data_IF_761569278107
#
_entry.id   IF_761569278107
#
_cell.length_a   1.000
_cell.length_b   1.000
_cell.length_c   1.000
_cell.angle_alpha   90.00
_cell.angle_beta   90.00
_cell.angle_gamma   90.00
#
_symmetry.space_group_name_H-M   'P 1'
#
loop_
_entity.id
_entity.type
_entity.pdbx_description
1 polymer ?
#
# COMPACT_ATOMS: atom_id res chain seq x y z
N UNK A 1 58.70 46.39 22.16
CA UNK A 1 58.03 46.24 21.20
C UNK A 1 57.27 44.81 21.30
N UNK A 2 55.94 44.67 21.49
CA UNK A 2 55.24 43.82 21.98
C UNK A 2 54.34 43.45 20.73
N UNK A 3 55.09 42.06 20.67
CA UNK A 3 54.26 41.05 19.53
C UNK A 3 52.96 40.32 19.82
N UNK A 4 51.75 40.48 19.76
CA UNK A 4 50.56 40.00 20.10
C UNK A 4 50.51 38.88 18.77
N UNK A 5 50.03 37.57 19.54
CA UNK A 5 49.51 36.62 18.82
C UNK A 5 47.67 36.63 18.97
N UNK A 6 47.38 37.05 17.52
CA UNK A 6 45.99 36.86 17.48
C UNK A 6 45.85 35.43 17.08
N UNK A 7 45.15 34.65 18.11
CA UNK A 7 44.63 32.97 17.80
C UNK A 7 43.29 33.47 17.45
N UNK A 8 42.91 32.98 16.19
CA UNK A 8 42.08 32.89 15.45
C UNK A 8 41.53 31.54 15.45
N UNK A 9 40.66 31.04 16.87
CA UNK A 9 40.11 29.75 17.21
C UNK A 9 38.83 29.71 15.89
N UNK A 10 38.97 29.06 14.92
CA UNK A 10 38.12 29.06 13.91
C UNK A 10 37.54 27.80 14.40
N UNK A 11 36.53 27.27 15.27
CA UNK A 11 35.23 26.66 15.33
C UNK A 11 34.80 26.10 14.01
N UNK A 12 35.33 25.07 13.68
CA UNK A 12 35.18 24.02 12.55
C UNK A 12 33.90 22.99 13.23
N UNK A 13 32.52 23.84 12.72
CA UNK A 13 31.79 23.08 13.12
C UNK A 13 31.63 22.18 12.47
N UNK A 14 32.31 20.92 12.17
CA UNK A 14 32.62 19.79 11.00
C UNK A 14 31.04 19.18 10.51
N UNK A 15 30.50 19.85 9.20
CA UNK A 15 29.60 19.00 8.92
C UNK A 15 30.36 17.60 8.56
N UNK A 16 30.56 16.98 9.21
CA UNK A 16 30.80 15.44 9.19
C UNK A 16 29.29 14.65 9.53
N UNK A 17 28.34 15.13 9.05
CA UNK A 17 27.44 13.87 9.10
C UNK A 17 27.63 12.84 7.70
N UNK A 18 28.02 11.56 7.80
CA UNK A 18 28.69 10.54 6.61
C UNK A 18 26.92 10.59 6.65
N UNK A 19 26.82 10.44 4.56
CA UNK A 19 25.59 10.39 4.26
C UNK A 19 24.88 9.26 4.74
N UNK A 20 23.76 9.32 5.07
CA UNK A 20 23.12 7.89 5.57
C UNK A 20 22.51 6.94 3.95
N UNK A 21 23.62 5.78 3.64
CA UNK A 21 22.53 5.36 2.73
C UNK A 21 21.67 4.25 2.51
N UNK A 22 20.61 4.86 1.83
CA UNK A 22 19.63 4.52 2.17
C UNK A 22 19.32 3.31 1.45
N UNK A 23 18.98 2.03 2.16
CA UNK A 23 18.55 1.27 0.68
C UNK A 23 17.50 1.33 -0.37
N UNK A 24 17.83 0.64 -1.60
CA UNK A 24 17.38 1.20 -2.74
C UNK A 24 15.93 0.50 -2.78
N UNK A 25 14.87 1.38 -3.31
CA UNK A 25 13.96 0.45 -3.42
C UNK A 25 13.38 0.08 -4.08
N UNK A 26 12.22 -0.97 -4.03
CA UNK A 26 12.32 -1.68 -5.41
C UNK A 26 11.56 -1.22 -6.79
N UNK A 27 11.45 -1.00 -7.92
CA UNK A 27 11.27 -0.43 -9.06
C UNK A 27 9.89 -0.25 -9.05
N UNK A 28 8.84 0.48 -8.86
CA UNK A 28 7.17 0.02 -9.23
C UNK A 28 6.98 0.94 -10.40
N UNK A 29 7.71 1.81 -11.11
CA UNK A 29 7.23 2.40 -12.58
C UNK A 29 6.54 1.67 -13.73
N UNK A 30 6.33 0.73 -13.91
CA UNK A 30 5.67 -0.18 -14.90
C UNK A 30 4.34 -0.05 -13.92
N UNK A 31 3.94 -0.40 -12.68
CA UNK A 31 2.73 -0.69 -12.11
C UNK A 31 2.13 0.90 -12.10
N UNK A 32 3.01 2.18 -11.58
CA UNK A 32 2.00 3.26 -11.96
C UNK A 32 2.03 3.67 -13.16
N UNK A 33 2.67 3.50 -13.91
CA UNK A 33 2.56 3.69 -15.91
C UNK A 33 1.36 3.33 -16.04
N UNK A 34 0.71 1.69 -15.69
CA UNK A 34 -0.44 0.92 -15.61
C UNK A 34 -1.80 1.95 -15.05
N UNK A 35 -1.12 2.70 -14.23
CA UNK A 35 -2.79 3.26 -13.49
C UNK A 35 -2.96 4.93 -13.73
N UNK A 36 -1.58 5.45 -14.42
CA UNK A 36 -1.95 6.95 -14.75
C UNK A 36 -2.08 7.40 -16.66
N UNK A 37 -2.27 5.91 -17.28
CA UNK A 37 -2.33 6.20 -18.76
C UNK A 37 -2.93 4.39 -19.11
N UNK A 38 -4.28 4.21 -18.66
CA UNK A 38 -4.93 3.12 -19.03
C UNK A 38 -5.26 3.07 -20.85
N UNK A 39 -4.76 1.90 -21.69
CA UNK A 39 -4.63 1.75 -22.84
C UNK A 39 -6.30 1.58 -23.50
N UNK A 40 -6.61 0.70 -22.83
CA UNK A 40 -7.63 -0.31 -23.27
C UNK A 40 -8.72 0.31 -23.77
N UNK A 41 -9.31 -0.27 -25.19
CA UNK A 41 -10.73 0.55 -25.59
C UNK A 41 -11.74 -0.13 -25.03
N UNK A 42 -12.47 -0.04 -23.95
CA UNK A 42 -14.04 -0.24 -23.54
C UNK A 42 -14.97 -0.50 -24.00
N UNK A 43 -15.57 -1.39 -24.15
CA UNK A 43 -16.70 -1.22 -25.33
C UNK A 43 -18.09 -2.37 -24.38
N UNK A 44 -19.13 -2.54 -25.14
CA UNK A 44 -19.95 -3.56 -24.74
C UNK A 44 -19.17 -4.72 -25.15
N UNK A 45 -18.74 -4.92 -25.83
CA UNK A 45 -18.45 -6.73 -26.29
C UNK A 45 -17.51 -7.11 -24.79
N UNK A 46 -16.93 -6.40 -24.30
CA UNK A 46 -15.86 -6.73 -23.01
C UNK A 46 -16.25 -6.26 -21.68
N UNK A 47 -17.65 -5.45 -21.76
CA UNK A 47 -17.81 -4.87 -20.28
C UNK A 47 -18.32 -5.52 -19.37
N UNK A 48 -18.96 -6.95 -19.43
CA UNK A 48 -19.52 -7.61 -18.49
C UNK A 48 -18.21 -8.82 -17.97
N UNK A 49 -17.05 -9.12 -19.26
CA UNK A 49 -15.99 -9.83 -18.64
C UNK A 49 -15.07 -8.64 -17.89
N UNK A 50 -14.84 -7.31 -18.33
CA UNK A 50 -14.21 -6.42 -17.44
C UNK A 50 -15.07 -6.43 -15.93
N UNK A 51 -16.19 -6.69 -15.78
CA UNK A 51 -16.69 -6.04 -14.71
C UNK A 51 -17.30 -6.97 -13.85
N UNK A 52 -16.78 -8.71 -13.98
CA UNK A 52 -16.75 -9.85 -13.47
C UNK A 52 -15.58 -9.71 -13.04
N UNK A 53 -14.54 -9.59 -13.78
CA UNK A 53 -13.74 -9.84 -12.97
C UNK A 53 -12.38 -8.75 -12.42
N UNK A 54 -13.22 -7.89 -11.83
CA UNK A 54 -13.14 -6.16 -11.00
C UNK A 54 -13.68 -7.02 -9.61
N UNK A 55 -15.32 -7.55 -9.86
CA UNK A 55 -15.67 -7.91 -8.62
C UNK A 55 -15.09 -9.15 -8.21
N UNK A 56 -14.65 -9.86 -8.81
CA UNK A 56 -13.87 -11.48 -8.22
C UNK A 56 -12.46 -10.74 -7.52
N UNK A 57 -11.67 -9.68 -8.27
CA UNK A 57 -10.42 -9.27 -7.36
C UNK A 57 -11.13 -8.34 -6.38
N UNK A 58 -11.78 -7.71 -6.38
CA UNK A 58 -12.47 -6.46 -5.09
C UNK A 58 -13.09 -7.55 -4.10
N UNK A 59 -13.11 -8.34 -4.36
CA UNK A 59 -14.04 -9.86 -3.25
C UNK A 59 -12.67 -10.03 -2.57
N UNK A 60 -11.29 -10.91 -3.69
CA UNK A 60 -10.41 -11.06 -3.09
C UNK A 60 -9.50 -10.53 -2.26
N UNK A 61 -9.29 -8.78 -2.35
CA UNK A 61 -8.98 -7.81 -1.90
C UNK A 61 -9.11 -7.95 -0.72
N UNK A 62 -10.83 -7.76 -0.55
CA UNK A 62 -11.79 -7.66 0.83
C UNK A 62 -11.23 -8.38 1.59
N UNK A 63 -11.84 -9.87 1.19
CA UNK A 63 -11.44 -11.20 2.28
C UNK A 63 -10.00 -11.31 2.53
N UNK A 64 -9.10 -10.47 1.70
CA UNK A 64 -7.60 -10.71 2.44
C UNK A 64 -7.51 -9.42 3.22
N UNK A 65 -7.42 -8.32 2.93
CA UNK A 65 -8.38 -7.34 3.50
C UNK A 65 -6.65 -6.80 3.97
N UNK A 66 -5.33 -7.03 3.49
CA UNK A 66 -4.27 -6.66 3.31
C UNK A 66 -3.70 -5.07 3.01
N UNK A 67 -4.75 -4.28 2.72
CA UNK A 67 -4.50 -2.71 2.63
C UNK A 67 -4.39 -2.33 4.15
N UNK A 68 -5.73 -2.51 4.72
CA UNK A 68 -5.83 -2.16 6.27
C UNK A 68 -5.00 -2.82 7.38
N UNK A 69 -4.16 -4.23 6.78
CA UNK A 69 -3.52 -4.20 7.81
C UNK A 69 -2.17 -3.11 7.46
N UNK A 70 -1.62 -3.27 6.31
CA UNK A 70 -0.28 -2.51 5.74
C UNK A 70 -0.45 -0.80 6.25
N UNK A 71 -1.49 -0.35 5.74
CA UNK A 71 -2.08 1.27 6.25
C UNK A 71 -1.85 1.24 8.02
N UNK A 72 -2.60 0.16 8.68
CA UNK A 72 -2.44 0.13 9.86
C UNK A 72 -0.90 0.40 10.42
N UNK A 73 -0.10 -0.61 10.37
CA UNK A 73 1.26 -1.01 10.62
C UNK A 73 1.77 0.03 9.87
N UNK A 74 2.05 1.17 8.76
CA UNK A 74 2.33 2.19 8.17
C UNK A 74 2.39 3.71 9.57
N UNK A 75 0.73 3.54 10.13
CA UNK A 75 0.23 4.91 10.28
C UNK A 75 0.95 4.75 12.09
N UNK A 76 1.28 3.03 12.70
CA UNK A 76 1.48 3.34 14.02
C UNK A 76 2.71 3.51 13.48
N UNK A 77 3.60 2.90 12.96
CA UNK A 77 5.16 3.43 12.74
C UNK A 77 5.79 5.02 12.53
N UNK A 78 5.08 5.29 11.54
CA UNK A 78 4.83 6.75 11.32
C UNK A 78 4.78 7.85 12.43
N UNK A 79 3.90 7.22 12.79
CA UNK A 79 3.04 8.38 15.02
C UNK A 79 4.06 7.91 15.70
N UNK A 80 4.87 6.72 15.70
CA UNK A 80 6.05 6.33 17.11
C UNK A 80 7.46 7.08 16.47
N UNK A 81 7.03 7.10 14.95
CA UNK A 81 8.45 7.88 14.69
C UNK A 81 8.50 9.61 15.12
N UNK A 82 7.26 9.96 14.45
CA UNK A 82 7.12 11.58 14.30
C UNK A 82 6.88 11.90 15.74
N UNK A 83 6.54 11.55 16.88
CA UNK A 83 6.33 12.04 18.34
C UNK A 83 7.68 11.41 19.11
N UNK A 84 8.03 12.73 19.45
CA UNK A 84 9.77 13.01 20.01
C UNK A 84 9.25 12.71 21.68
N UNK A 85 8.07 12.39 22.01
CA UNK A 85 8.00 13.13 23.43
C UNK A 85 7.27 11.95 24.01
N UNK A 86 6.27 11.35 23.28
CA UNK A 86 5.20 10.04 23.41
C UNK A 86 5.92 8.79 24.14
N UNK A 87 4.92 8.64 25.47
CA UNK A 87 5.26 7.45 26.33
C UNK A 87 4.66 6.33 25.17
N UNK A 88 5.34 5.19 25.27
CA UNK A 88 5.04 3.90 24.63
C UNK A 88 3.72 4.05 24.42
N UNK A 89 2.62 4.52 23.74
CA UNK A 89 1.24 4.71 23.18
C UNK A 89 1.02 2.96 22.88
N UNK A 90 0.48 2.23 23.74
CA UNK A 90 -0.65 1.08 23.12
C UNK A 90 -1.33 1.80 22.09
N UNK A 91 -1.04 0.94 20.90
CA UNK A 91 -2.19 0.91 19.59
C UNK A 91 -3.59 1.16 19.95
N UNK A 92 -4.35 2.29 20.25
CA UNK A 92 -5.46 1.55 20.26
C UNK A 92 -5.78 1.35 18.99
N UNK A 93 -6.28 0.47 18.74
CA UNK A 93 -6.85 -0.44 17.07
C UNK A 93 -8.21 0.14 16.95
N UNK A 94 -8.18 0.95 15.53
CA UNK A 94 -9.79 0.94 14.98
C UNK A 94 -9.99 -0.85 14.98
N UNK A 95 -11.41 -0.67 15.11
CA UNK A 95 -12.42 -1.87 16.05
C UNK A 95 -12.18 -2.86 14.57
N UNK A 96 -11.47 -2.96 13.47
CA UNK A 96 -11.21 -3.66 12.10
C UNK A 96 -9.94 -4.67 11.91
N UNK A 97 -8.77 -3.96 13.04
CA UNK A 97 -7.55 -4.06 12.49
C UNK A 97 -7.33 -5.04 14.05
N UNK A 98 -6.32 -6.47 13.46
CA UNK A 98 -6.04 -7.27 14.63
C UNK A 98 -5.03 -6.27 15.43
N UNK A 99 -4.75 -6.65 16.91
CA UNK A 99 -3.93 -5.88 17.43
C UNK A 99 -2.34 -6.64 17.27
N UNK A 100 -1.35 -5.79 16.52
CA UNK A 100 0.20 -6.51 16.35
C UNK A 100 1.00 -5.49 17.25
N UNK A 101 1.98 -5.96 17.51
CA UNK A 101 3.22 -5.13 18.35
C UNK A 101 4.31 -4.73 17.77
N UNK A 102 4.43 -3.66 17.57
CA UNK A 102 5.86 -3.31 16.84
C UNK A 102 7.07 -2.93 17.82
N UNK A 103 8.44 -3.89 16.73
CA UNK A 103 9.43 -3.25 17.23
C UNK A 103 9.73 -2.25 16.34
N UNK A 104 10.89 -1.16 16.85
CA UNK A 104 11.42 0.05 16.04
C UNK A 104 12.32 0.51 16.42
N UNK A 105 13.71 0.72 15.69
CA UNK A 105 14.99 1.45 15.94
C UNK A 105 14.93 2.78 15.73
N UNK A 106 14.24 4.01 16.07
CA UNK A 106 14.30 5.01 15.22
C UNK A 106 16.21 5.69 15.04
N UNK A 107 15.98 5.67 14.20
CA UNK A 107 17.36 7.56 13.97
C UNK A 107 16.43 8.35 13.85
N UNK A 108 16.69 9.71 14.31
CA UNK A 108 16.20 10.53 14.75
C UNK A 108 15.96 11.40 13.26
N UNK A 109 14.78 11.75 12.88
CA UNK A 109 14.26 12.47 11.83
C UNK A 109 14.85 14.04 11.25
N UNK A 110 16.20 14.30 11.96
CA UNK A 110 16.89 15.83 11.70
C UNK A 110 17.73 15.37 10.50
N UNK A 111 17.51 13.94 10.06
CA UNK A 111 18.34 14.00 8.30
C UNK A 111 17.93 13.03 7.50
N UNK A 112 18.21 12.81 6.36
CA UNK A 112 17.59 11.66 5.81
C UNK A 112 17.97 10.02 6.16
N UNK A 113 17.06 9.52 5.78
CA UNK A 113 17.00 8.03 6.95
C UNK A 113 15.88 7.25 6.25
N UNK A 114 16.04 6.26 6.96
CA UNK A 114 15.40 4.44 6.82
C UNK A 114 14.68 4.40 8.08
N UNK A 115 13.82 3.79 8.23
CA UNK A 115 12.57 2.95 8.82
C UNK A 115 12.96 1.58 8.69
N UNK A 116 13.13 0.85 9.54
CA UNK A 116 12.85 -0.77 9.08
C UNK A 116 12.01 -0.91 10.54
N UNK A 117 10.70 -1.44 10.46
CA UNK A 117 9.95 -2.52 11.01
C UNK A 117 9.81 -3.85 10.43
N UNK A 118 9.61 -4.56 12.06
CA UNK A 118 9.24 -5.91 12.17
C UNK A 118 7.40 -5.60 13.36
N UNK A 119 6.99 -6.70 12.53
CA UNK A 119 5.21 -6.74 13.11
C UNK A 119 5.14 -8.37 13.07
N UNK A 120 5.03 -8.71 14.21
CA UNK A 120 4.80 -10.08 15.02
C UNK A 120 2.73 -10.10 14.51
N UNK A 121 2.55 -11.29 13.82
CA UNK A 121 1.53 -11.35 13.98
C UNK A 121 0.32 -11.74 14.88
N UNK A 122 -0.71 -11.68 14.90
CA UNK A 122 -1.66 -12.20 16.31
C UNK A 122 -1.72 -13.48 16.40
N UNK A 123 -1.55 -14.32 15.87
CA UNK A 123 -2.11 -15.43 15.24
C UNK A 123 -3.29 -15.89 14.88
N UNK A 124 -4.05 -17.17 15.27
CA UNK A 124 -5.55 -17.54 15.19
C UNK A 124 -6.18 -18.21 16.64
N UNK A 125 -5.40 -17.64 17.73
CA UNK A 125 -6.11 -17.68 18.86
C UNK A 125 -7.39 -16.85 19.03
N UNK A 126 -8.50 -16.63 19.62
CA UNK A 126 -9.64 -15.91 20.10
C UNK A 126 -9.31 -14.74 20.38
N UNK A 127 -8.36 -14.80 21.79
CA UNK A 127 -7.40 -13.61 22.29
C UNK A 127 -6.07 -13.71 21.61
N UNK A 128 -5.65 -12.79 20.66
CA UNK A 128 -4.71 -12.62 20.06
C UNK A 128 -3.24 -12.93 21.20
N UNK A 129 -1.94 -13.70 20.99
CA UNK A 129 -1.46 -13.49 21.59
C UNK A 129 0.28 -13.07 20.91
N UNK A 130 1.02 -12.40 21.09
CA UNK A 130 1.88 -11.47 19.99
C UNK A 130 2.92 -12.98 20.62
N UNK A 131 3.32 -13.92 19.50
CA UNK A 131 3.93 -14.98 19.18
C UNK A 131 4.87 -15.04 17.87
N UNK A 132 6.09 -15.16 17.65
CA UNK A 132 7.06 -14.91 16.67
C UNK A 132 6.52 -16.33 15.74
N UNK A 133 6.04 -17.30 16.28
CA UNK A 133 5.22 -18.51 15.47
C UNK A 133 4.40 -18.24 14.53
N UNK A 134 3.62 -17.13 14.68
CA UNK A 134 2.41 -16.61 14.21
C UNK A 134 2.99 -15.79 13.02
N UNK A 135 4.31 -15.97 12.85
CA UNK A 135 4.70 -15.03 11.37
C UNK A 135 4.92 -13.62 12.02
N UNK A 136 5.57 -13.02 10.65
CA UNK A 136 5.81 -11.46 10.47
C UNK A 136 5.46 -10.92 9.45
N UNK A 137 5.44 -9.35 9.66
CA UNK A 137 5.67 -8.98 8.12
C UNK A 137 6.90 -7.68 8.90
N UNK A 138 7.98 -7.61 7.66
CA UNK A 138 8.97 -6.93 7.76
C UNK A 138 8.71 -5.88 7.04
N UNK A 139 9.30 -4.78 7.13
CA UNK A 139 9.45 -3.76 6.11
C UNK A 139 10.55 -2.46 5.95
N UNK A 140 10.24 -1.66 5.18
CA UNK A 140 11.37 -0.42 5.04
C UNK A 140 10.68 0.36 4.65
N UNK A 141 10.80 1.68 4.99
CA UNK A 141 9.84 3.09 4.56
C UNK A 141 11.55 4.00 4.88
N UNK A 142 11.65 5.01 3.28
CA UNK A 142 13.05 5.50 3.41
C UNK A 142 12.13 6.81 3.54
N UNK A 143 12.87 8.00 4.22
CA UNK A 143 12.21 9.20 4.57
C UNK A 143 13.58 10.18 4.43
N UNK A 144 13.23 11.89 4.10
CA UNK A 144 13.80 12.71 3.74
C UNK A 144 12.92 13.62 4.33
N UNK A 145 14.09 15.74 4.39
CA UNK A 145 13.15 16.18 5.48
C UNK A 145 12.39 16.75 4.65
N UNK A 146 11.78 16.33 3.47
CA UNK A 146 10.63 16.60 2.99
C UNK A 146 9.18 15.86 2.98
N UNK A 147 9.55 14.48 3.55
CA UNK A 147 8.98 13.75 4.16
C UNK A 147 9.68 12.18 3.47
N UNK A 148 7.77 11.34 3.08
CA UNK A 148 8.19 9.97 3.23
C UNK A 148 8.71 9.96 1.34
N UNK A 149 9.52 8.83 1.26
CA UNK A 149 10.10 8.51 -0.10
C UNK A 149 8.96 8.00 -0.65
N UNK A 150 8.86 7.54 -2.01
CA UNK A 150 7.39 7.36 -2.79
C UNK A 150 7.15 6.17 -2.59
N UNK A 151 8.15 5.03 -2.16
CA UNK A 151 8.04 3.14 -2.17
C UNK A 151 8.24 3.20 -0.96
N UNK A 152 7.52 2.47 -0.22
CA UNK A 152 7.65 1.63 0.98
C UNK A 152 7.54 -0.29 0.46
N UNK A 153 8.48 -0.63 0.73
CA UNK A 153 8.02 -2.21 0.79
C UNK A 153 8.16 -3.21 1.63
N UNK A 154 8.17 -4.08 2.06
CA UNK A 154 7.73 -5.20 2.93
C UNK A 154 7.63 -6.87 2.03
N UNK A 155 7.88 -7.56 3.72
CA UNK A 155 7.81 -9.10 3.06
C UNK A 155 7.18 -9.57 4.07
N UNK A 156 6.15 -10.29 4.12
CA UNK A 156 5.22 -11.20 5.09
C UNK A 156 5.59 -12.65 4.85
N UNK A 157 5.77 -13.25 6.21
CA UNK A 157 6.38 -14.68 6.24
C UNK A 157 5.31 -14.91 7.40
N UNK A 158 4.61 -16.32 6.73
CA UNK A 158 3.87 -17.20 7.94
C UNK A 158 2.26 -16.54 8.69
N UNK A 159 1.99 -15.08 7.84
CA UNK A 159 1.41 -14.55 8.86
C UNK A 159 0.03 -14.86 8.70
N UNK A 160 -0.17 -15.21 10.26
CA UNK A 160 -1.44 -15.85 10.65
C UNK A 160 -2.13 -14.66 11.32
N UNK A 161 -3.63 -14.32 11.02
CA UNK A 161 -4.43 -13.71 11.90
C UNK A 161 -5.81 -14.00 11.50
N UNK A 162 -6.71 -13.84 12.22
CA UNK A 162 -8.29 -13.78 11.68
C UNK A 162 -8.85 -12.31 11.52
N UNK A 163 -10.24 -12.98 10.59
CA UNK A 163 -10.61 -11.46 10.30
C UNK A 163 -12.12 -12.09 10.54
N UNK A 164 -12.67 -11.13 10.87
CA UNK A 164 -14.25 -11.91 11.20
C UNK A 164 -14.83 -13.14 11.36
N UNK A 165 -13.65 -13.89 12.14
CA UNK A 165 -13.69 -15.01 12.40
C UNK A 165 -13.36 -16.37 11.50
N UNK A 166 -12.61 -15.65 10.63
CA UNK A 166 -12.11 -16.37 9.58
C UNK A 166 -10.62 -16.77 9.78
N UNK A 167 -9.41 -17.75 9.29
CA UNK A 167 -8.57 -17.76 9.44
C UNK A 167 -7.88 -17.49 8.21
N UNK A 168 -6.81 -16.79 8.44
CA UNK A 168 -6.12 -16.31 7.06
C UNK A 168 -4.78 -16.73 7.49
N UNK A 169 -3.83 -17.01 6.46
CA UNK A 169 -2.30 -16.96 6.53
C UNK A 169 -1.93 -16.84 5.09
N UNK A 170 -0.78 -15.62 5.26
CA UNK A 170 -0.16 -14.68 4.52
C UNK A 170 1.50 -15.27 4.55
N UNK A 171 1.46 -15.48 3.46
CA UNK A 171 3.16 -15.12 3.01
C UNK A 171 3.57 -16.74 3.51
N UNK A 172 4.05 -17.74 2.29
CA UNK A 172 3.96 -18.79 2.73
C UNK A 172 6.11 -19.52 1.85
N UNK A 173 6.07 -18.62 1.61
CA UNK A 173 7.22 -18.07 0.06
C UNK A 173 8.55 -17.27 0.90
N UNK A 174 9.84 -17.34 0.06
CA UNK A 174 10.55 -16.50 0.29
C UNK A 174 10.68 -15.24 -0.57
N UNK A 175 10.01 -15.26 -1.61
CA UNK A 175 9.28 -14.53 -2.80
C UNK A 175 8.55 -13.62 -2.49
N UNK A 176 7.13 -13.78 -1.12
CA UNK A 176 5.84 -13.28 -0.89
C UNK A 176 6.60 -11.65 -0.89
N UNK A 177 6.15 -10.57 -1.51
CA UNK A 177 6.08 -9.28 -1.36
C UNK A 177 5.09 -8.45 -1.02
N UNK A 178 5.12 -7.38 -0.56
CA UNK A 178 4.30 -6.29 -0.98
C UNK A 178 5.29 -5.01 -1.35
N UNK A 179 4.84 -3.66 -2.17
CA UNK A 179 4.92 -3.03 -2.00
C UNK A 179 3.93 -1.88 -2.36
N UNK A 180 4.25 -0.71 -2.04
CA UNK A 180 3.13 0.16 -2.21
C UNK A 180 3.90 1.74 -2.52
N UNK A 181 3.27 2.03 -3.49
CA UNK A 181 4.04 3.86 -3.86
C UNK A 181 2.61 4.57 -3.08
N UNK A 182 3.15 5.67 -2.06
CA UNK A 182 2.52 6.63 -1.55
C UNK A 182 2.40 7.86 -2.67
N UNK A 183 3.00 7.93 -3.51
CA UNK A 183 3.22 9.26 -4.26
C UNK A 183 4.25 9.93 -3.94
N UNK A 184 4.64 10.98 -4.88
CA UNK A 184 5.20 12.04 -4.81
C UNK A 184 4.92 13.23 -3.62
N UNK A 185 6.12 13.42 -2.85
CA UNK A 185 5.74 14.37 -1.93
C UNK A 185 4.94 14.15 -0.84
N UNK A 186 4.77 12.80 -0.41
CA UNK A 186 3.65 12.44 0.90
C UNK A 186 4.68 13.22 1.71
N UNK A 187 4.09 14.17 2.80
CA UNK A 187 4.53 14.51 4.44
C UNK A 187 4.20 13.10 5.25
N UNK A 188 4.44 13.03 6.57
CA UNK A 188 4.13 12.58 7.45
C UNK A 188 2.52 13.11 7.77
N UNK A 189 2.31 14.06 8.09
CA UNK A 189 1.03 14.67 8.15
C UNK A 189 -0.12 13.92 6.75
N UNK A 190 0.65 14.21 5.94
CA UNK A 190 -0.53 13.79 4.49
C UNK A 190 -0.56 12.14 4.29
N UNK A 191 0.42 11.72 5.12
CA UNK A 191 0.13 10.12 4.84
C UNK A 191 -1.41 9.48 5.27
N UNK A 192 -2.02 8.41 4.40
CA UNK A 192 -3.28 8.33 4.42
C UNK A 192 -4.20 9.37 4.03
N UNK A 193 -3.92 10.46 3.24
CA UNK A 193 -4.91 10.82 2.48
C UNK A 193 -4.64 10.98 1.58
N UNK A 194 -4.13 10.32 0.67
CA UNK A 194 -4.03 10.62 -0.66
C UNK A 194 -4.01 9.01 -1.26
N UNK A 195 -4.23 8.32 -2.43
CA UNK A 195 -4.63 6.97 -3.11
C UNK A 195 -3.05 6.18 -2.63
N UNK A 196 -3.33 5.49 -2.34
CA UNK A 196 -1.88 4.19 -2.38
C UNK A 196 -1.76 3.41 -3.37
N UNK A 197 -0.95 3.15 -3.99
CA UNK A 197 -1.23 1.88 -5.02
C UNK A 197 -0.38 0.77 -4.18
N UNK A 198 -0.73 0.02 -4.70
CA UNK A 198 -0.17 -1.54 -3.88
C UNK A 198 -0.19 -2.39 -5.15
N UNK A 199 1.14 -3.05 -5.07
CA UNK A 199 1.75 -4.14 -5.74
C UNK A 199 2.38 -5.52 -5.18
N UNK A 200 1.14 -6.38 -4.81
CA UNK A 200 1.21 -7.05 -4.33
C UNK A 200 1.73 -8.40 -5.04
N UNK A 201 2.31 -9.61 -4.53
CA UNK A 201 2.56 -10.82 -4.56
C UNK A 201 2.52 -11.84 -3.42
N UNK A 202 1.66 -12.57 -3.28
CA UNK A 202 2.01 -13.17 -2.29
C UNK A 202 1.22 -14.58 -2.10
N UNK A 203 1.62 -15.28 -1.51
CA UNK A 203 0.63 -16.40 -1.26
C UNK A 203 -0.30 -16.32 -0.20
N UNK A 204 -2.01 -16.73 -0.03
CA UNK A 204 -3.06 -16.22 1.04
C UNK A 204 -3.27 -17.84 0.53
N UNK A 205 -3.84 -18.26 2.45
CA UNK A 205 -4.58 -18.92 2.36
C UNK A 205 -5.80 -18.72 3.56
N UNK A 206 -7.20 -18.78 2.73
CA UNK A 206 -8.61 -18.34 3.71
C UNK A 206 -9.23 -19.48 3.67
N UNK A 207 -9.43 -19.92 4.87
CA UNK A 207 -10.23 -20.82 5.46
C UNK A 207 -9.81 -22.32 5.22
N UNK A 208 -8.52 -22.47 5.14
CA UNK A 208 -7.88 -23.42 4.49
C UNK A 208 -7.88 -23.89 3.01
N UNK A 209 -8.32 -22.72 2.17
CA UNK A 209 -7.85 -22.62 0.39
C UNK A 209 -7.02 -21.42 0.08
N UNK A 210 -5.57 -22.04 -0.27
CA UNK A 210 -4.58 -21.85 -1.06
C UNK A 210 -4.75 -21.43 -2.03
N UNK A 211 -4.32 -19.85 -2.41
CA UNK A 211 -4.32 -19.70 -3.79
C UNK A 211 -3.11 -18.74 -3.84
N UNK A 212 -2.54 -17.90 -5.02
CA UNK A 212 -1.54 -17.02 -5.49
C UNK A 212 -2.73 -15.58 -4.85
N UNK A 213 -1.66 -14.69 -4.66
CA UNK A 213 -2.57 -13.56 -4.65
C UNK A 213 -1.49 -12.34 -5.12
N UNK A 214 -1.42 -11.99 -6.35
CA UNK A 214 -0.90 -11.51 -7.44
C UNK A 214 -1.77 -10.84 -8.18
N UNK A 215 -1.83 -9.38 -7.29
CA UNK A 215 -2.50 -8.19 -8.44
C UNK A 215 -1.63 -6.94 -7.62
N UNK A 216 -2.37 -5.87 -8.75
CA UNK A 216 -1.95 -4.83 -8.18
C UNK A 216 -3.21 -3.56 -8.28
N UNK A 217 -3.42 -2.53 -7.23
CA UNK A 217 -4.51 -2.34 -6.69
C UNK A 217 -3.97 -0.79 -6.22
N UNK A 218 -4.99 0.29 -6.31
CA UNK A 218 -4.93 1.48 -5.91
C UNK A 218 -6.55 1.60 -4.25
N UNK A 219 -5.82 1.75 -3.79
CA UNK A 219 -6.75 2.49 -2.78
C UNK A 219 -6.96 3.82 -2.16
N UNK A 220 -7.88 4.45 -2.46
CA UNK A 220 -8.01 5.78 -1.67
C UNK A 220 -8.62 5.71 0.03
N UNK A 221 -8.35 6.20 0.37
CA UNK A 221 -8.73 5.82 2.13
C UNK A 221 -9.52 7.19 2.30
N UNK A 222 -9.13 8.06 1.87
CA UNK A 222 -10.44 9.02 1.88
C UNK A 222 -11.57 9.16 1.59
N UNK A 223 -11.75 8.29 0.33
CA UNK A 223 -12.63 8.00 -0.44
C UNK A 223 -13.55 7.00 0.19
N UNK A 224 -12.86 5.83 0.40
CA UNK A 224 -13.06 4.71 0.16
C UNK A 224 -12.92 3.74 -0.96
N UNK A 225 -12.50 4.49 -1.78
CA UNK A 225 -12.16 3.91 -2.94
C UNK A 225 -11.72 2.97 -3.90
N UNK A 226 -11.86 1.70 -3.88
CA UNK A 226 -10.70 0.63 -4.81
C UNK A 226 -11.10 0.31 -5.78
N UNK A 227 -9.41 1.05 -6.82
CA UNK A 227 -9.45 0.55 -8.22
C UNK A 227 -8.59 -0.42 -8.49
N UNK A 228 -8.57 -0.91 -9.58
CA UNK A 228 -7.86 -2.29 -10.15
C UNK A 228 -7.84 -2.29 -11.71
N UNK A 229 -6.47 -2.44 -11.87
CA UNK A 229 -6.37 -2.76 -13.58
C UNK A 229 -6.31 -3.72 -13.96
N UNK A 230 -7.28 -4.06 -14.60
CA UNK A 230 -8.62 -5.10 -15.68
C UNK A 230 -7.44 -5.15 -17.49
N UNK A 231 -6.68 -5.96 -17.72
CA UNK A 231 -6.41 -6.15 -19.07
C UNK A 231 -7.37 -6.48 -19.60
N UNK A 232 -8.12 -6.08 -21.07
CA UNK A 232 -9.00 -6.48 -21.95
C UNK A 232 -8.54 -7.65 -22.37
N UNK A 233 -9.75 -8.99 -22.13
CA UNK A 233 -9.54 -10.28 -22.54
C UNK A 233 -9.87 -10.35 -24.03
N UNK A 234 -8.87 -10.09 -24.79
CA UNK A 234 -8.69 -10.27 -26.18
C UNK A 234 -6.72 -11.52 -26.50
N UNK A 235 -6.93 -11.85 -27.78
CA UNK A 235 -6.19 -12.21 -27.80
C UNK A 235 -5.49 -11.62 -29.61
N UNK A 236 -4.65 -10.83 -29.71
CA UNK A 236 -3.64 -10.39 -28.46
C UNK A 236 -4.40 -9.15 -27.36
N UNK A 237 -3.98 -9.04 -25.84
CA UNK A 237 -4.20 -7.78 -25.35
C UNK A 237 -4.15 -6.48 -25.83
N UNK A 238 -5.73 -6.59 -25.80
CA UNK A 238 -6.10 -4.90 -26.15
C UNK A 238 -5.83 -3.14 -25.53
N UNK A 239 -4.67 -4.09 -23.94
CA UNK A 239 -4.66 -3.12 -22.85
C UNK A 239 -5.24 -3.25 -22.08
N UNK A 240 -4.75 -2.01 -21.03
CA UNK A 240 -6.03 -2.58 -20.00
C UNK A 240 -6.28 -0.95 -19.67
N UNK A 241 -7.81 -1.19 -18.52
CA UNK A 241 -8.69 -0.24 -18.36
C UNK A 241 -8.72 -0.24 -16.87
N UNK A 242 -8.72 0.96 -15.72
CA UNK A 242 -9.28 1.07 -14.65
C UNK A 242 -10.09 0.97 -14.11
N UNK A 243 -10.82 0.09 -13.21
CA UNK A 243 -12.23 -0.11 -12.62
C UNK A 243 -11.94 0.37 -11.53
N UNK A 244 -12.98 0.80 -10.88
CA UNK A 244 -12.71 1.47 -9.41
C UNK A 244 -14.48 1.17 -9.05
N UNK A 245 -14.95 1.41 -7.69
CA UNK A 245 -16.43 1.26 -6.93
C UNK A 245 -16.17 2.41 -5.92
N UNK A 246 -16.92 3.44 -5.80
CA UNK A 246 -17.22 4.09 -4.52
C UNK A 246 -18.10 3.51 -3.73
N UNK A 247 -18.01 4.04 -2.15
CA UNK A 247 -19.11 3.56 -1.24
C UNK A 247 -20.47 3.47 -1.82
N UNK A 248 -21.00 3.73 -2.91
CA UNK A 248 -22.56 3.21 -3.19
C UNK A 248 -22.33 2.38 -4.04
N UNK A 249 -20.86 1.74 -4.23
CA UNK A 249 -21.13 0.77 -5.60
C UNK A 249 -21.62 0.53 -7.01
N UNK A 250 -21.33 2.19 -7.25
CA UNK A 250 -21.09 2.63 -8.06
C UNK A 250 -19.92 2.46 -8.73
N UNK A 251 -19.66 1.51 -10.00
CA UNK A 251 -18.52 1.60 -10.48
C UNK A 251 -17.60 2.70 -11.44
N UNK A 252 -17.00 3.15 -11.64
CA UNK A 252 -15.93 3.86 -12.95
C UNK A 252 -14.93 3.07 -13.69
N UNK A 253 -15.02 3.01 -14.79
CA UNK A 253 -13.97 2.45 -15.56
C UNK A 253 -13.59 3.52 -16.72
N UNK A 254 -12.06 3.75 -16.46
CA UNK A 254 -11.29 4.54 -17.31
C UNK A 254 -10.56 3.56 -18.10
N UNK A 255 -10.68 4.43 -19.46
CA UNK A 255 -10.21 3.54 -19.95
C UNK A 255 -9.32 4.54 -21.20
N UNK A 256 -8.94 3.66 -22.22
CA UNK A 256 -8.02 4.95 -22.99
C UNK A 256 -8.96 5.62 -24.29
N UNK A 257 -10.05 5.12 -24.53
CA UNK A 257 -11.23 5.99 -24.77
C UNK A 257 -12.22 6.52 -24.15
N UNK A 258 -11.87 6.69 -23.06
CA UNK A 258 -12.99 8.00 -21.94
C UNK A 258 -12.94 7.20 -20.47
N UNK A 259 -14.15 7.88 -20.00
CA UNK A 259 -14.75 7.40 -18.51
C UNK A 259 -15.64 6.85 -18.91
N UNK A 260 -16.28 5.59 -18.33
CA UNK A 260 -17.36 5.06 -18.12
C UNK A 260 -18.10 4.85 -16.56
N UNK A 261 -19.29 5.47 -16.50
CA UNK A 261 -20.25 5.08 -15.12
C UNK A 261 -21.05 3.67 -15.05
N UNK A 262 -20.81 2.57 -15.13
CA UNK A 262 -21.59 1.42 -15.07
C UNK A 262 -22.38 1.09 -13.81
N UNK A 263 -23.70 0.49 -14.10
CA UNK A 263 -24.65 0.13 -13.27
C UNK A 263 -24.74 -1.64 -13.43
N UNK A 264 -24.72 -2.22 -12.59
CA UNK A 264 -24.36 -3.59 -12.62
C UNK A 264 -25.84 -4.13 -12.87
N UNK A 265 -26.89 -3.64 -11.98
CA UNK A 265 -28.00 -4.06 -12.12
C UNK A 265 -28.59 -3.71 -13.30
N UNK A 266 -28.46 -2.49 -13.44
CA UNK A 266 -29.17 -2.62 -15.22
C UNK A 266 -28.27 -3.12 -15.86
N UNK A 267 -27.11 -3.50 -16.27
CA UNK A 267 -25.86 -3.66 -17.18
C UNK A 267 -26.16 -2.66 -17.93
N UNK A 268 -25.81 -1.47 -17.35
CA UNK A 268 -25.71 -0.43 -18.33
C UNK A 268 -24.19 0.48 -18.24
N UNK A 269 -23.11 1.03 -19.09
CA UNK A 269 -22.39 2.24 -19.10
C UNK A 269 -22.79 3.25 -19.44
N UNK A 270 -22.65 4.73 -19.09
CA UNK A 270 -22.89 6.27 -19.65
C UNK A 270 -21.94 6.58 -19.55
N UNK A 271 -21.18 6.94 -21.04
CA UNK A 271 -20.17 8.06 -20.97
C UNK A 271 -20.29 9.23 -21.09
N UNK A 272 -19.62 10.27 -20.54
CA UNK A 272 -19.83 11.85 -20.81
C UNK A 272 -19.42 12.13 -22.86
N UNK A 273 -18.53 11.36 -23.20
CA UNK A 273 -18.10 11.24 -24.48
C UNK A 273 -18.14 10.55 -25.48
N UNK A 274 -18.94 9.12 -24.83
CA UNK A 274 -19.23 8.50 -26.09
C UNK A 274 -20.94 8.22 -25.58
N UNK A 275 -21.59 7.28 -26.69
CA UNK A 275 -22.63 6.97 -26.58
C UNK A 275 -22.64 5.48 -25.52
N UNK A 276 -23.62 5.88 -24.55
CA UNK A 276 -23.77 4.95 -23.30
C UNK A 276 -24.30 3.14 -23.92
N UNK A 277 -23.79 2.63 -23.33
CA UNK A 277 -23.94 1.04 -23.94
C UNK A 277 -24.74 -0.10 -22.64
N UNK A 278 -25.72 -0.72 -23.09
CA UNK A 278 -26.45 -1.30 -22.22
C UNK A 278 -24.89 -3.05 -22.64
N UNK A 279 -25.32 -4.05 -21.68
CA UNK A 279 -23.88 -5.14 -22.06
C UNK A 279 -24.84 -6.18 -21.60
#
# INVERSE_FOLDING_TARGET
MMAGFASTLGLGCGDGFEPIDKPVPPDMSAVVARFERPTGVFSRSYAEAVLEHYLSEAARIMQVNVQALLIGVLRVTIDETSDKTSPKHKATASASVPTFETFFKPQAFESNGSVFFERICPGWAEKPVVDRDNGTLTGTLNFSESGLDPVVWSRIRGCRFRLEGVKILLGDDAHDHVRLWLGHGVTFASFGQHPILFDVDLSAEVAGLQAPFELSFRFDPEKGTLAIVIDIPSDPPLGSVIVSSNASAELTVEAGNGTFQCNLSSRECTSDSADGFTF
#
